data_IF_410507089160
#
_entry.id   IF_410507089160
#
_cell.length_a   1.000
_cell.length_b   1.000
_cell.length_c   1.000
_cell.angle_alpha   90.00
_cell.angle_beta   90.00
_cell.angle_gamma   90.00
#
_symmetry.space_group_name_H-M   'P 1'
#
loop_
_entity.id
_entity.type
_entity.pdbx_description
1 polymer ?
#
# COMPACT_ATOMS: atom_id res chain seq x y z
N UNK A 1 -2.60 11.94 10.53
CA UNK A 1 -1.84 12.03 9.27
C UNK A 1 -1.79 10.35 9.42
N UNK A 2 -2.52 9.52 8.35
CA UNK A 2 -2.40 8.36 8.40
C UNK A 2 -0.98 7.19 7.52
N UNK A 3 0.22 7.06 8.11
CA UNK A 3 0.69 6.00 6.86
C UNK A 3 0.98 5.07 7.33
N UNK A 4 1.16 3.94 6.25
CA UNK A 4 1.16 2.77 5.88
C UNK A 4 2.67 2.67 5.13
N UNK A 5 2.82 1.05 6.16
CA UNK A 5 4.19 0.72 5.28
C UNK A 5 3.67 -0.38 4.19
N UNK A 6 3.82 -0.46 3.52
CA UNK A 6 3.64 -1.37 2.37
C UNK A 6 4.83 -2.73 2.67
N UNK A 7 4.89 -3.63 3.46
CA UNK A 7 5.31 -4.99 3.17
C UNK A 7 5.53 -5.42 1.92
N UNK A 8 4.37 -5.51 1.54
CA UNK A 8 4.08 -6.05 -0.18
C UNK A 8 5.03 -6.96 -0.14
N UNK A 9 5.75 -7.56 -1.08
CA UNK A 9 6.52 -8.68 -1.41
C UNK A 9 7.91 -9.09 -0.60
N UNK A 10 8.68 -7.89 0.45
CA UNK A 10 9.78 -7.93 0.69
C UNK A 10 9.59 -8.95 1.90
N UNK A 11 8.99 -10.09 2.16
CA UNK A 11 8.97 -11.12 2.87
C UNK A 11 9.37 -12.55 2.42
N UNK A 12 9.19 -12.50 0.75
CA UNK A 12 9.02 -13.83 0.71
C UNK A 12 9.04 -15.37 1.22
N UNK A 13 7.76 -14.92 1.99
CA UNK A 13 7.20 -16.15 2.73
C UNK A 13 7.75 -16.16 4.31
N UNK A 14 8.81 -15.85 4.37
CA UNK A 14 9.34 -15.62 6.02
C UNK A 14 7.96 -14.84 7.09
N UNK A 15 7.85 -15.69 8.08
CA UNK A 15 6.66 -14.99 9.26
C UNK A 15 7.71 -14.27 9.81
N UNK A 16 8.54 -15.18 10.36
CA UNK A 16 9.99 -14.29 11.29
C UNK A 16 9.68 -12.57 11.03
N UNK A 17 10.22 -12.61 9.41
CA UNK A 17 10.41 -11.28 8.93
C UNK A 17 9.28 -10.74 8.66
N UNK A 18 7.96 -11.13 8.73
CA UNK A 18 6.96 -10.16 8.78
C UNK A 18 6.99 -9.56 10.25
N UNK A 19 6.78 -10.94 11.09
CA UNK A 19 6.93 -10.44 12.75
C UNK A 19 7.65 -8.93 12.76
N UNK A 20 9.08 -9.11 12.41
CA UNK A 20 10.20 -8.36 12.64
C UNK A 20 9.69 -6.93 11.91
N UNK A 21 9.09 -6.62 10.51
CA UNK A 21 8.79 -5.58 9.97
C UNK A 21 7.47 -4.88 10.62
N UNK A 22 6.86 -5.71 11.02
CA UNK A 22 5.18 -5.15 11.79
C UNK A 22 6.36 -4.67 13.21
N UNK A 23 7.02 -5.42 13.86
CA UNK A 23 7.21 -4.48 15.07
C UNK A 23 7.80 -3.39 14.55
N UNK A 24 8.91 -3.50 14.28
CA UNK A 24 9.40 -2.15 13.83
C UNK A 24 8.69 -0.70 13.58
N UNK A 25 7.40 -1.49 12.61
CA UNK A 25 6.57 -0.39 12.15
C UNK A 25 5.67 0.16 13.11
N UNK A 26 5.59 -0.86 14.22
CA UNK A 26 4.63 -0.22 15.57
C UNK A 26 5.61 0.81 15.92
N UNK A 27 6.49 0.46 15.94
CA UNK A 27 7.69 0.97 17.12
C UNK A 27 8.32 2.28 16.55
N UNK A 28 8.09 2.52 14.79
CA UNK A 28 8.45 3.52 14.25
C UNK A 28 6.65 4.59 14.27
N UNK A 29 5.53 3.71 14.72
CA UNK A 29 4.73 4.67 14.81
C UNK A 29 3.86 4.74 13.62
N UNK A 30 3.97 3.75 12.23
CA UNK A 30 3.47 3.72 11.29
C UNK A 30 1.83 3.40 11.80
N UNK A 31 0.75 3.67 10.98
CA UNK A 31 -0.75 3.78 11.25
C UNK A 31 -1.09 2.15 10.93
N UNK A 32 -0.11 1.49 9.73
CA UNK A 32 -0.72 0.35 9.50
C UNK A 32 0.65 -0.17 9.03
N UNK A 33 0.17 -1.48 8.07
CA UNK A 33 1.04 -1.93 7.27
C UNK A 33 -0.06 -2.72 6.29
N UNK A 34 0.74 -2.98 5.05
CA UNK A 34 -0.33 -3.51 4.29
C UNK A 34 0.68 -4.53 3.25
N UNK A 35 -0.56 -5.37 2.62
CA UNK A 35 0.54 -6.84 2.07
C UNK A 35 -0.88 -6.64 0.56
N UNK A 36 -0.76 -7.83 -0.38
CA UNK A 36 -0.80 -8.16 -1.19
C UNK A 36 -1.23 -9.48 -1.84
N UNK A 37 -2.53 -9.59 -2.23
CA UNK A 37 -3.47 -10.83 -2.15
C UNK A 37 -3.45 -11.64 -4.19
N UNK A 38 -2.32 -12.07 -4.22
CA UNK A 38 -2.72 -12.41 -6.18
C UNK A 38 -2.39 -14.29 -6.25
N UNK A 39 -2.74 -14.09 -7.76
CA UNK A 39 -2.41 -15.68 -8.19
C UNK A 39 -1.39 -15.26 -9.41
N UNK A 40 -0.87 -16.64 -9.52
CA UNK A 40 0.17 -17.37 -10.59
C UNK A 40 -0.45 -16.06 -12.06
N UNK A 41 -1.53 -16.50 -11.97
CA UNK A 41 -2.26 -15.61 -13.72
C UNK A 41 -2.27 -14.18 -13.38
N UNK A 42 -2.45 -13.58 -12.19
CA UNK A 42 -2.14 -12.33 -11.83
C UNK A 42 -0.99 -11.68 -12.71
N UNK A 43 0.53 -12.67 -12.02
CA UNK A 43 1.84 -11.97 -12.35
C UNK A 43 3.08 -12.75 -12.93
N UNK A 44 2.14 -13.85 -13.76
CA UNK A 44 2.50 -14.51 -14.46
C UNK A 44 3.82 -14.07 -15.82
N UNK A 45 3.87 -12.34 -15.99
CA UNK A 45 4.61 -11.90 -17.26
C UNK A 45 5.41 -11.50 -16.54
N UNK A 46 5.87 -11.39 -14.84
CA UNK A 46 6.62 -10.64 -13.85
C UNK A 46 7.90 -11.71 -14.21
N UNK A 47 9.16 -11.33 -14.20
CA UNK A 47 10.84 -12.53 -14.10
C UNK A 47 10.41 -13.13 -13.10
N UNK A 48 9.92 -12.43 -11.71
CA UNK A 48 10.25 -13.09 -10.64
C UNK A 48 8.44 -14.10 -10.13
N UNK A 49 8.11 -14.19 -11.18
CA UNK A 49 6.55 -14.67 -10.50
C UNK A 49 7.10 -15.81 -9.76
N UNK A 50 7.65 -17.32 -9.80
CA UNK A 50 7.38 -18.29 -9.10
C UNK A 50 8.01 -17.50 -7.78
N UNK A 51 8.99 -17.22 -7.67
CA UNK A 51 9.38 -16.21 -6.01
C UNK A 51 8.45 -15.22 -5.37
N UNK A 52 7.42 -14.36 -6.07
CA UNK A 52 6.46 -13.67 -5.79
C UNK A 52 5.50 -14.34 -4.98
N UNK A 53 5.56 -16.29 -5.39
CA UNK A 53 3.75 -16.25 -5.03
C UNK A 53 4.28 -16.78 -3.34
N UNK A 54 5.99 -16.69 -3.40
CA UNK A 54 5.59 -17.23 -1.55
C UNK A 54 5.31 -15.57 -0.98
N UNK A 55 4.92 -14.65 -1.15
CA UNK A 55 4.52 -13.47 -0.57
C UNK A 55 3.34 -12.99 -0.86
N UNK A 56 2.10 -14.04 -1.80
CA UNK A 56 1.19 -13.65 -1.46
C UNK A 56 0.70 -14.21 -0.27
N UNK A 57 -0.62 -13.01 0.29
CA UNK A 57 -1.66 -13.45 1.61
C UNK A 57 -3.02 -14.52 0.71
N UNK A 58 -3.37 -15.75 0.98
CA UNK A 58 -3.57 -16.87 1.05
C UNK A 58 -5.04 -17.28 1.70
N UNK A 59 -5.45 -18.07 1.31
CA UNK A 59 -6.75 -18.82 2.32
C UNK A 59 -5.70 -19.29 3.59
N UNK A 60 -4.83 -19.74 3.43
CA UNK A 60 -3.29 -21.07 4.32
C UNK A 60 -2.92 -20.11 5.13
N UNK A 61 -2.21 -18.48 4.84
CA UNK A 61 -1.63 -18.31 5.35
C UNK A 61 -2.30 -16.59 6.00
N UNK A 62 -3.83 -16.38 5.95
CA UNK A 62 -4.24 -15.11 6.17
C UNK A 62 -4.37 -15.11 7.79
N UNK A 63 -4.99 -16.13 8.31
CA UNK A 63 -5.15 -16.16 9.81
C UNK A 63 -3.62 -15.99 10.62
N UNK A 64 -2.44 -16.54 9.83
CA UNK A 64 -0.89 -16.57 10.69
C UNK A 64 -0.72 -14.61 10.74
N UNK A 65 -1.00 -14.40 9.53
CA UNK A 65 -0.71 -12.89 9.48
C UNK A 65 -1.29 -11.87 9.91
N UNK A 66 -2.86 -12.31 10.44
CA UNK A 66 -3.62 -12.09 11.44
C UNK A 66 -2.89 -11.89 13.16
N UNK A 67 -2.90 -12.79 13.24
CA UNK A 67 -2.12 -13.42 14.82
C UNK A 67 -0.95 -12.47 14.70
N UNK A 68 -0.05 -12.64 14.09
CA UNK A 68 0.95 -12.05 14.39
C UNK A 68 0.65 -10.63 14.38
N UNK A 69 -0.29 -9.65 13.66
CA UNK A 69 -0.66 -8.40 14.34
C UNK A 69 -1.29 -7.96 14.72
N UNK A 70 -2.00 -8.75 15.65
CA UNK A 70 -3.03 -8.81 16.88
C UNK A 70 -1.70 -8.84 18.38
N UNK A 71 -0.72 -9.97 17.89
CA UNK A 71 0.20 -9.85 19.17
C UNK A 71 1.08 -8.25 19.05
N UNK A 72 1.37 -8.07 18.17
CA UNK A 72 2.15 -6.57 17.95
C UNK A 72 1.07 -5.30 18.14
N UNK A 73 -0.02 -5.42 17.88
CA UNK A 73 -0.90 -4.57 18.40
C UNK A 73 -1.12 -2.85 16.57
N UNK A 74 -0.71 -3.90 15.88
CA UNK A 74 -0.18 -2.61 14.42
C UNK A 74 -1.57 -3.16 13.65
N UNK A 75 -2.29 -1.99 12.73
CA UNK A 75 -3.14 -2.23 12.08
C UNK A 75 -2.80 -3.47 10.84
N UNK A 76 -3.50 -4.13 10.18
CA UNK A 76 -2.76 -4.35 8.83
C UNK A 76 -4.05 -4.66 7.93
N UNK A 77 -3.72 -4.33 6.50
CA UNK A 77 -4.51 -4.62 5.37
C UNK A 77 -4.10 -5.27 3.82
N UNK A 78 -4.70 -5.00 3.18
CA UNK A 78 -4.24 -6.03 1.55
C UNK A 78 -4.66 -5.51 0.44
N UNK A 79 -4.24 -5.48 -0.48
CA UNK A 79 -4.23 -4.90 -2.41
C UNK A 79 -5.08 -6.63 -2.27
N UNK A 80 -6.36 -7.23 -2.35
CA UNK A 80 -6.63 -7.95 -3.49
C UNK A 80 -6.22 -7.38 -4.72
N UNK A 81 -6.14 -8.62 -5.48
CA UNK A 81 -6.00 -8.40 -7.24
C UNK A 81 -6.75 -9.16 -8.25
N UNK A 82 -7.44 -10.16 -7.12
CA UNK A 82 -8.22 -11.00 -7.37
C UNK A 82 -9.63 -10.69 -6.72
N UNK A 83 -11.15 -11.52 -7.16
CA UNK A 83 -12.11 -11.45 -6.57
C UNK A 83 -12.01 -12.30 -5.84
N UNK A 84 -12.22 -13.35 -5.43
CA UNK A 84 -11.92 -14.52 -4.42
C UNK A 84 -11.31 -14.15 -3.29
N UNK A 85 -10.81 -13.72 -3.25
CA UNK A 85 -9.48 -13.31 -2.23
C UNK A 85 -10.07 -12.49 -1.02
N UNK A 86 -11.39 -11.32 -1.33
CA UNK A 86 -12.01 -11.02 -0.81
C UNK A 86 -12.70 -11.60 0.29
N UNK A 87 -13.21 -13.27 -0.07
CA UNK A 87 -13.98 -14.20 0.66
C UNK A 87 -13.16 -14.12 2.07
N UNK A 88 -11.64 -14.44 1.92
CA UNK A 88 -11.09 -14.73 3.18
C UNK A 88 -10.10 -13.81 3.65
N UNK A 89 -10.29 -12.51 3.24
CA UNK A 89 -9.84 -11.11 3.70
C UNK A 89 -10.73 -10.45 4.83
N UNK A 90 -11.71 -10.71 4.17
CA UNK A 90 -12.83 -9.66 4.64
C UNK A 90 -13.07 -9.87 6.50
N UNK A 91 -12.47 -11.20 7.01
CA UNK A 91 -13.17 -11.52 8.08
C UNK A 91 -11.79 -10.55 9.32
N UNK A 92 -10.59 -10.10 8.53
CA UNK A 92 -9.52 -9.83 9.05
C UNK A 92 -9.71 -8.12 9.10
N UNK A 93 -9.22 -7.25 7.94
CA UNK A 93 -9.26 -6.62 7.23
C UNK A 93 -10.61 -5.40 7.72
N UNK A 94 -10.02 -4.22 8.46
CA UNK A 94 -10.85 -3.34 8.50
C UNK A 94 -11.01 -1.94 7.17
N UNK A 95 -9.84 -2.52 6.44
CA UNK A 95 -10.24 -1.91 4.89
C UNK A 95 -9.46 -2.38 3.83
N UNK A 96 -9.64 -2.20 2.40
CA UNK A 96 -8.91 -2.71 1.36
C UNK A 96 -8.08 -1.71 0.58
N UNK A 97 -6.54 -1.99 -0.16
CA UNK A 97 -6.50 -1.35 -1.11
C UNK A 97 -6.77 -1.83 -2.77
N UNK A 98 -6.93 -0.80 -3.58
CA UNK A 98 -7.34 -1.05 -4.63
C UNK A 98 -5.86 -0.13 -5.25
N UNK A 99 -5.08 -0.92 -6.18
CA UNK A 99 -3.60 -0.35 -6.93
C UNK A 99 -4.05 0.44 -8.33
N UNK A 100 -3.18 1.40 -8.46
CA UNK A 100 -3.28 2.09 -9.77
C UNK A 100 -3.83 1.50 -10.87
N UNK A 101 -3.68 0.72 -11.64
CA UNK A 101 -4.16 -0.49 -12.27
C UNK A 101 -5.43 -0.25 -12.18
N UNK A 102 -6.44 -1.19 -11.45
CA UNK A 102 -7.42 -0.71 -11.39
C UNK A 102 -8.16 0.83 -10.61
N UNK A 103 -7.83 1.26 -10.34
CA UNK A 103 -7.95 2.66 -9.83
C UNK A 103 -8.20 3.78 -11.24
N UNK A 104 -7.45 3.63 -12.40
CA UNK A 104 -7.52 4.38 -13.34
C UNK A 104 -9.34 3.61 -14.13
N UNK A 105 -9.51 2.38 -14.09
CA UNK A 105 -10.44 2.29 -14.60
C UNK A 105 -11.77 2.13 -13.83
N UNK A 106 -11.65 3.19 -12.58
CA UNK A 106 -12.49 2.85 -12.00
C UNK A 106 -12.82 4.54 -12.35
N UNK A 107 -11.98 5.33 -12.15
CA UNK A 107 -11.97 6.58 -13.14
C UNK A 107 -12.64 6.73 -14.00
N UNK A 108 -12.16 6.16 -15.09
CA UNK A 108 -13.08 5.71 -16.81
C UNK A 108 -14.43 5.28 -16.26
N UNK A 109 -15.09 4.88 -15.41
CA UNK A 109 -16.26 4.54 -15.44
C UNK A 109 -16.38 2.59 -15.60
N UNK A 110 -14.93 2.14 -15.63
CA UNK A 110 -14.99 0.52 -16.14
C UNK A 110 -14.74 -0.20 -14.32
N UNK A 111 -15.87 -0.29 -14.00
CA UNK A 111 -16.13 -0.56 -12.84
C UNK A 111 -15.91 -2.41 -12.98
N UNK A 112 -14.75 -2.45 -12.40
CA UNK A 112 -14.23 -4.03 -11.99
C UNK A 112 -14.88 -5.13 -11.28
N UNK A 113 -15.14 -6.30 -11.41
CA UNK A 113 -16.09 -7.01 -10.44
C UNK A 113 -15.15 -7.04 -9.19
N UNK A 114 -13.82 -7.06 -8.74
CA UNK A 114 -13.23 -6.66 -7.88
C UNK A 114 -13.84 -5.14 -7.35
N UNK A 115 -13.66 -4.40 -7.88
CA UNK A 115 -14.37 -2.83 -6.91
C UNK A 115 -15.28 -3.31 -6.91
N UNK A 116 -16.36 -3.73 -7.44
CA UNK A 116 -17.84 -3.71 -7.04
C UNK A 116 -18.21 -4.68 -5.91
N UNK A 117 -17.18 -5.61 -5.79
CA UNK A 117 -17.27 -6.88 -4.94
C UNK A 117 -16.61 -6.24 -3.11
N UNK A 118 -15.66 -5.68 -3.50
CA UNK A 118 -14.72 -4.56 -2.15
C UNK A 118 -15.85 -3.67 -1.66
N UNK A 119 -16.46 -2.90 -2.35
CA UNK A 119 -17.53 -1.78 -2.38
C UNK A 119 -18.67 -2.15 -1.37
N UNK A 120 -19.27 -3.21 -1.79
CA UNK A 120 -20.19 -4.07 -1.14
C UNK A 120 -19.96 -4.14 0.05
N UNK A 121 -18.49 -4.64 0.57
CA UNK A 121 -18.14 -4.74 2.09
C UNK A 121 -18.50 -3.76 2.99
N UNK A 122 -18.75 -2.23 2.44
CA UNK A 122 -19.05 -1.42 3.44
C UNK A 122 -17.72 -0.66 4.34
N UNK A 123 -16.82 -1.59 3.76
CA UNK A 123 -15.26 -0.90 4.36
C UNK A 123 -14.67 0.27 3.66
N UNK A 124 -13.85 1.20 4.29
CA UNK A 124 -12.83 1.60 3.72
C UNK A 124 -11.97 1.40 2.86
N UNK A 125 -12.06 2.12 1.67
CA UNK A 125 -11.06 2.10 0.39
C UNK A 125 -10.04 3.01 0.40
N UNK A 126 -9.32 2.37 0.09
CA UNK A 126 -7.89 3.45 -0.50
C UNK A 126 -7.64 2.70 -2.08
N UNK A 127 -7.60 3.95 -2.60
CA UNK A 127 -7.25 3.62 -4.45
C UNK A 127 -6.27 4.64 -4.68
N UNK A 128 -5.16 4.25 -5.21
CA UNK A 128 -4.31 4.81 -6.05
C UNK A 128 -4.46 5.03 -7.19
N UNK A 129 -4.33 6.22 -8.02
CA UNK A 129 -4.66 6.65 -9.02
C UNK A 129 -2.99 7.34 -9.69
N UNK A 130 -2.78 6.73 -10.77
CA UNK A 130 -2.02 8.69 -11.83
C UNK A 130 -3.03 9.82 -11.64
N UNK A 131 -3.97 9.36 -12.56
CA UNK A 131 -4.94 9.90 -13.13
C UNK A 131 -5.84 11.05 -11.88
N UNK A 132 -6.26 11.99 -12.22
CA UNK A 132 -7.07 12.75 -11.17
C UNK A 132 -8.14 12.48 -10.92
N UNK A 133 -8.66 12.07 -10.23
CA UNK A 133 -10.16 11.11 -9.64
C UNK A 133 -11.34 12.23 -9.76
N UNK A 134 -11.39 13.90 -9.87
CA UNK A 134 -12.22 14.27 -9.91
C UNK A 134 -13.63 14.20 -10.44
N UNK A 135 -13.50 13.73 -11.81
CA UNK A 135 -14.47 13.28 -12.47
C UNK A 135 -14.92 11.84 -12.39
N UNK A 136 -14.66 11.41 -11.33
CA UNK A 136 -15.09 9.58 -11.05
C UNK A 136 -16.35 10.02 -10.39
N UNK A 137 -17.40 9.23 -10.13
CA UNK A 137 -18.30 9.28 -9.54
C UNK A 137 -18.72 8.87 -8.30
N UNK A 138 -17.15 8.10 -7.57
CA UNK A 138 -16.85 8.07 -6.38
C UNK A 138 -15.88 9.04 -5.83
N UNK A 139 -15.22 10.19 -6.43
CA UNK A 139 -14.88 10.73 -5.45
C UNK A 139 -14.78 11.93 -4.60
N UNK A 140 -16.15 12.17 -4.28
CA UNK A 140 -16.62 12.68 -2.96
C UNK A 140 -16.88 11.29 -2.15
N UNK A 141 -17.30 9.91 -2.66
CA UNK A 141 -17.73 9.25 -1.58
C UNK A 141 -16.86 9.08 -0.62
N UNK A 142 -17.43 8.89 1.22
CA UNK A 142 -17.10 8.66 2.42
C UNK A 142 -16.26 7.50 2.41
N UNK A 143 -16.68 6.57 1.50
CA UNK A 143 -15.74 5.49 1.77
C UNK A 143 -14.68 5.26 1.05
N UNK A 144 -14.22 5.97 0.78
CA UNK A 144 -12.79 6.37 -0.78
C UNK A 144 -12.33 7.13 -0.35
N UNK A 145 -11.17 7.01 -0.42
CA UNK A 145 -9.55 7.71 0.17
C UNK A 145 -9.08 7.42 -1.62
N UNK A 146 -8.66 8.65 -1.97
CA UNK A 146 -7.51 8.75 -3.54
C UNK A 146 -6.14 8.93 -3.08
N UNK A 147 -5.13 8.07 -3.69
CA UNK A 147 -3.66 8.42 -3.67
C UNK A 147 -3.19 8.70 -4.71
N UNK A 148 -2.72 9.85 -4.87
CA UNK A 148 -1.76 10.02 -6.11
C UNK A 148 -0.74 8.79 -5.91
N UNK A 149 -0.11 8.59 -7.17
CA UNK A 149 1.23 7.47 -7.22
C UNK A 149 1.96 7.91 -8.95
N UNK A 150 2.68 7.74 -9.33
CA UNK A 150 2.88 7.62 -10.68
C UNK A 150 3.65 6.06 -10.43
N UNK A 151 2.72 5.71 -11.64
CA UNK A 151 2.85 3.88 -12.02
C UNK A 151 3.85 3.17 -12.31
N UNK A 152 5.37 3.40 -11.97
CA UNK A 152 6.77 3.69 -12.19
C UNK A 152 7.39 2.78 -10.86
N UNK A 153 8.47 1.43 -11.10
CA UNK A 153 9.36 1.10 -10.18
C UNK A 153 10.31 1.01 -10.52
N UNK A 154 11.53 1.82 -9.97
CA UNK A 154 11.25 3.27 -9.53
C UNK A 154 10.81 3.86 -10.32
N UNK A 155 10.48 5.45 -10.02
CA UNK A 155 10.02 6.60 -9.88
C UNK A 155 11.45 7.60 -10.02
N UNK A 156 11.28 8.63 -10.62
CA UNK A 156 12.64 9.35 -10.22
C UNK A 156 11.66 10.62 -9.62
N UNK A 157 12.65 11.64 -8.67
CA UNK A 157 11.90 12.53 -8.29
C UNK A 157 11.53 13.76 -9.24
N UNK A 158 11.77 13.89 -9.83
CA UNK A 158 11.21 14.87 -11.20
C UNK A 158 10.02 14.40 -12.16
N UNK A 159 10.14 13.01 -11.90
CA UNK A 159 8.94 12.43 -12.37
C UNK A 159 7.22 12.53 -11.97
N UNK A 160 7.44 12.86 -10.02
CA UNK A 160 6.06 13.31 -9.62
C UNK A 160 6.07 14.64 -9.55
N UNK A 161 4.59 15.06 -10.31
CA UNK A 161 3.89 16.28 -10.20
C UNK A 161 3.14 16.47 -9.12
N UNK A 162 4.10 16.77 -7.68
CA UNK A 162 3.39 17.38 -6.68
C UNK A 162 1.99 18.56 -6.36
N UNK A 163 1.94 19.04 -7.29
CA UNK A 163 0.78 19.58 -7.77
C UNK A 163 -0.24 19.53 -7.88
N UNK A 164 -0.02 18.03 -8.03
CA UNK A 164 -1.52 16.92 -8.37
C UNK A 164 -1.74 17.01 -6.93
N UNK A 165 -1.56 16.84 -5.99
CA UNK A 165 -1.75 16.28 -4.75
C UNK A 165 -2.85 16.80 -3.67
N UNK A 166 -3.65 17.92 -4.36
CA UNK A 166 -4.22 18.98 -3.91
C UNK A 166 -6.09 18.43 -4.56
N UNK A 167 -5.81 17.42 -5.73
CA UNK A 167 -6.65 16.67 -5.86
C UNK A 167 -6.63 15.16 -5.24
N UNK A 168 -5.82 14.68 -4.51
CA UNK A 168 -5.77 13.47 -3.98
C UNK A 168 -6.07 13.66 -2.19
N UNK A 169 -6.86 12.68 -1.77
CA UNK A 169 -6.45 12.34 0.02
C UNK A 169 -4.73 12.16 0.53
N UNK A 170 -4.04 11.76 -0.76
CA UNK A 170 -2.84 11.32 -0.29
C UNK A 170 -1.92 10.97 -1.49
N UNK A 171 -0.68 10.23 -0.76
CA UNK A 171 0.18 10.13 -1.41
C UNK A 171 0.58 8.11 -1.59
N UNK A 172 0.96 7.65 -3.07
CA UNK A 172 1.53 6.22 -2.60
C UNK A 172 3.09 6.67 -2.95
N UNK A 173 3.75 5.97 -2.73
CA UNK A 173 5.16 6.31 -3.13
C UNK A 173 5.85 5.59 -3.73
N UNK A 174 6.49 5.67 -5.41
CA UNK A 174 7.50 4.79 -5.74
C UNK A 174 8.92 5.35 -5.92
N UNK A 175 9.40 6.13 -5.24
CA UNK A 175 10.70 6.88 -5.60
C UNK A 175 10.73 6.82 -4.71
N UNK A 176 12.49 6.25 -4.80
CA UNK A 176 13.36 5.36 -3.81
C UNK A 176 14.20 6.89 -2.51
N UNK A 177 13.65 8.17 -3.35
CA UNK A 177 14.54 9.23 -2.18
C UNK A 177 13.81 9.52 -1.07
N UNK A 178 14.12 9.71 0.11
CA UNK A 178 13.59 10.28 1.38
C UNK A 178 12.49 11.56 0.78
N UNK A 179 12.77 12.17 0.12
CA UNK A 179 12.85 13.70 -0.55
C UNK A 179 11.06 13.67 -0.90
N UNK A 180 10.74 12.86 -1.65
CA UNK A 180 9.74 12.46 -2.33
C UNK A 180 8.27 12.32 -1.62
N UNK A 181 8.16 11.27 -0.31
CA UNK A 181 7.37 11.81 0.66
C UNK A 181 7.35 12.68 2.04
N UNK A 182 8.70 12.66 1.88
CA UNK A 182 8.72 14.54 2.84
C UNK A 182 8.26 15.73 2.53
N UNK A 183 8.54 15.83 1.00
CA UNK A 183 7.76 16.82 0.23
C UNK A 183 6.21 16.51 0.03
N UNK A 184 5.42 15.41 -0.50
CA UNK A 184 4.41 15.07 -0.12
C UNK A 184 3.42 15.42 1.17
N UNK A 185 4.41 15.19 2.35
CA UNK A 185 3.76 15.41 3.57
C UNK A 185 3.57 16.84 3.86
N UNK A 186 4.60 17.32 3.26
CA UNK A 186 4.46 19.24 3.56
C UNK A 186 3.20 20.12 2.68
N UNK A 187 2.89 19.13 1.60
CA UNK A 187 1.70 19.55 0.56
C UNK A 187 0.23 18.93 1.49
N UNK A 188 0.53 18.60 2.87
CA UNK A 188 -0.46 18.22 3.49
C UNK A 188 -1.64 16.88 3.54
N UNK A 189 -1.25 16.37 2.72
CA UNK A 189 -1.88 15.11 2.35
C UNK A 189 -2.31 14.12 3.85
N UNK A 190 -3.65 13.75 3.66
CA UNK A 190 -4.05 12.81 5.00
C UNK A 190 -3.48 11.44 4.88
N UNK A 191 -3.36 11.02 4.03
CA UNK A 191 -2.80 9.21 3.61
C UNK A 191 -1.13 9.46 3.12
N UNK A 192 -0.17 8.39 3.85
CA UNK A 192 1.12 8.61 3.02
C UNK A 192 1.34 6.76 2.81
N UNK A 193 1.46 6.23 2.03
CA UNK A 193 1.88 4.59 1.43
C UNK A 193 3.34 5.17 0.91
N UNK A 194 4.25 4.22 2.19
CA UNK A 194 5.49 3.88 1.32
C UNK A 194 6.03 2.73 1.33
N UNK A 195 7.02 1.97 0.45
CA UNK A 195 7.48 0.58 0.56
C UNK A 195 8.16 0.35 1.65
N UNK A 196 8.63 -0.43 2.38
CA UNK A 196 9.52 -0.72 3.46
C UNK A 196 9.83 -1.86 3.25
N UNK A 197 11.76 -2.18 3.82
CA UNK A 197 11.93 -3.03 3.90
C UNK A 197 13.17 -3.43 5.16
N UNK A 198 13.34 -4.85 5.42
CA UNK A 198 13.62 -5.02 6.43
C UNK A 198 15.62 -4.44 5.96
N UNK A 199 15.70 -4.79 4.96
CA UNK A 199 17.64 -4.65 4.63
C UNK A 199 17.69 -4.46 3.55
N UNK A 200 18.28 -3.08 3.39
CA UNK A 200 17.92 -2.96 1.60
C UNK A 200 19.44 -3.85 0.88
N UNK A 201 20.49 -4.61 1.68
CA UNK A 201 21.42 -5.12 1.04
C UNK A 201 20.68 -6.48 0.50
N UNK A 202 19.92 -6.73 0.83
CA UNK A 202 18.84 -7.95 0.43
C UNK A 202 18.07 -7.82 -0.78
N UNK A 203 18.47 -8.83 -1.75
CA UNK A 203 17.43 -9.05 -2.85
C UNK A 203 16.01 -9.34 -3.07
N UNK A 204 15.66 -8.44 -1.97
CA UNK A 204 13.56 -8.46 -2.38
C UNK A 204 13.53 -7.56 -3.63
N UNK A 205 12.33 -8.16 -3.91
CA UNK A 205 12.04 -7.42 -5.31
C UNK A 205 11.57 -6.00 -5.41
N UNK A 206 10.78 -5.43 -4.37
CA UNK A 206 10.61 -4.10 -4.08
C UNK A 206 11.62 -3.44 -3.37
N UNK A 207 12.61 -3.88 -3.04
CA UNK A 207 13.74 -3.08 -2.45
C UNK A 207 14.54 -1.92 -3.33
N UNK A 208 14.44 -1.72 -4.32
CA UNK A 208 14.66 -0.90 -5.37
C UNK A 208 13.44 0.60 -5.40
N UNK A 209 12.63 0.06 -4.54
CA UNK A 209 11.41 1.56 -4.18
C UNK A 209 11.38 1.34 -2.59
N UNK A 210 11.92 0.40 -1.53
CA UNK A 210 11.77 0.82 -0.08
C UNK A 210 12.75 1.18 0.64
N UNK A 211 11.99 1.34 1.40
CA UNK A 211 12.65 2.58 2.78
C UNK A 211 13.32 1.48 3.71
N UNK A 212 14.09 1.68 4.41
CA UNK A 212 14.66 1.15 5.61
C UNK A 212 14.29 2.09 6.86
N UNK A 213 14.54 1.25 7.99
CA UNK A 213 13.92 1.68 9.18
C UNK A 213 14.64 3.09 9.59
N UNK A 214 15.88 3.11 8.94
CA UNK A 214 16.16 4.87 9.55
C UNK A 214 15.69 6.38 8.44
N UNK A 215 15.68 5.47 7.21
CA UNK A 215 14.98 6.57 6.36
C UNK A 215 13.42 6.40 6.57
N UNK A 216 12.77 5.50 7.17
CA UNK A 216 11.49 5.56 7.60
C UNK A 216 11.29 6.77 8.88
N UNK A 217 12.06 6.57 9.86
CA UNK A 217 12.20 7.49 11.21
C UNK A 217 12.70 8.73 10.60
N UNK A 218 13.66 9.16 9.40
CA UNK A 218 13.35 10.22 8.89
C UNK A 218 12.15 11.15 8.43
N UNK A 219 11.41 10.12 7.99
CA UNK A 219 10.03 10.14 7.11
C UNK A 219 8.89 10.67 8.34
N UNK A 220 8.98 9.76 9.21
CA UNK A 220 8.36 9.98 10.60
C UNK A 220 7.95 11.23 11.03
N UNK A 221 9.65 11.65 11.20
CA UNK A 221 9.85 12.93 12.23
C UNK A 221 9.29 14.34 11.25
N UNK A 222 8.83 13.90 10.07
CA UNK A 222 8.00 14.83 9.70
C UNK A 222 6.61 14.65 9.69
N UNK A 223 6.13 13.72 9.41
CA UNK A 223 4.97 13.36 9.66
C UNK A 223 4.33 13.90 10.91
N UNK A 224 4.95 13.48 12.25
CA UNK A 224 4.70 14.23 13.25
C UNK A 224 4.44 15.55 13.39
N UNK A 225 5.23 16.54 12.50
CA UNK A 225 5.04 18.32 12.71
C UNK A 225 3.96 18.45 12.08
N UNK A 226 3.34 17.45 10.88
CA UNK A 226 2.40 17.67 10.16
C UNK A 226 1.13 17.51 10.70
N UNK A 227 1.14 16.66 12.44
CA UNK A 227 -0.02 15.91 12.63
C UNK A 227 -0.26 17.00 13.61
N UNK A 228 0.55 18.01 14.13
CA UNK A 228 0.66 18.89 15.15
C UNK A 228 -0.55 20.21 14.71
#
# INVERSE_FOLDING_TARGET
>A
MFVVGEIGVNWDGDFELVKQMMNESKTLQLSAVKFQAFTFDVIKNHPESKRLMNSSITKENVEKINDISQEIGIEWFCTPMYTESINFLDPFVSRYKIREFDGREIIQSNETDLFQTIYKKNKNIIISSEIIPVNSSFYNDPQIKWLYCVPKYPCSLDEIDFSLLKHFDGFSNHCSSVEAPIRALREGIEILEIHITSDKTKDFVDNNVSFDYDEIKEIMKVAKVMSS
#
